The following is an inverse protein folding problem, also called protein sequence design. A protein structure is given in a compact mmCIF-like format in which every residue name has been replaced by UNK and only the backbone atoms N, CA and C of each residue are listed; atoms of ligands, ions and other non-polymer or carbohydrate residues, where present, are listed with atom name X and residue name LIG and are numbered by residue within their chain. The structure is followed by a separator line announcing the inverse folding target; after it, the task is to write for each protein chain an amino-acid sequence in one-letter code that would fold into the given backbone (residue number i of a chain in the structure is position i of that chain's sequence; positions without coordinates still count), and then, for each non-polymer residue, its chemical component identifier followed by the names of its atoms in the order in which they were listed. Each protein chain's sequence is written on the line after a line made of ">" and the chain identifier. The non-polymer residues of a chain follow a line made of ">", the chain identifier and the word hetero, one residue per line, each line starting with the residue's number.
data_IF_320268660829
#
_entry.id   IF_320268660829
#
_cell.length_a   1.000
_cell.length_b   1.000
_cell.length_c   1.000
_cell.angle_alpha   90.00
_cell.angle_beta   90.00
_cell.angle_gamma   90.00
#
_symmetry.space_group_name_H-M   'P 1'
#
loop_
_entity.id
_entity.type
_entity.pdbx_description
1 polymer ?
#
# COMPACT_ATOMS: atom_id res chain seq x y z
N UNK A 1 -0.12 -2.36 -17.85
CA UNK A 1 0.80 -1.30 -17.93
C UNK A 1 0.60 -0.40 -16.28
N UNK A 2 1.72 -0.33 -15.24
CA UNK A 2 1.30 -0.02 -13.94
C UNK A 2 2.77 1.49 -14.47
N UNK A 3 1.63 2.75 -13.65
CA UNK A 3 2.60 3.92 -14.12
C UNK A 3 2.51 4.81 -13.07
N UNK A 4 4.26 5.70 -12.72
CA UNK A 4 4.32 5.65 -11.27
C UNK A 4 3.73 6.83 -11.23
N UNK A 5 2.63 7.32 -10.38
CA UNK A 5 2.03 8.65 -9.96
C UNK A 5 2.83 9.42 -9.05
N UNK A 6 4.39 9.42 -8.48
CA UNK A 6 4.80 9.65 -7.76
C UNK A 6 5.49 8.85 -6.73
N UNK A 7 7.37 9.80 -6.05
CA UNK A 7 7.71 9.18 -4.68
C UNK A 7 7.61 9.61 -3.56
N UNK A 8 7.62 8.51 -2.82
CA UNK A 8 6.85 8.99 -0.86
C UNK A 8 8.33 8.93 -0.65
N UNK A 9 8.36 9.26 0.91
CA UNK A 9 9.30 9.61 2.10
C UNK A 9 9.27 8.19 2.28
N UNK A 10 10.10 7.28 3.17
CA UNK A 10 10.38 6.26 3.96
C UNK A 10 10.72 6.65 5.23
N UNK A 11 9.38 7.12 5.83
CA UNK A 11 9.05 7.56 7.33
C UNK A 11 9.41 6.59 8.49
N UNK A 12 9.89 5.25 7.81
CA UNK A 12 10.08 4.66 9.19
C UNK A 12 11.61 4.15 8.93
N UNK A 13 12.57 4.96 8.02
CA UNK A 13 14.01 4.89 8.36
C UNK A 13 14.25 3.38 7.72
N UNK A 14 13.71 2.54 7.10
CA UNK A 14 13.77 1.02 6.37
C UNK A 14 15.04 1.10 5.78
N UNK A 15 15.22 2.29 4.66
CA UNK A 15 16.25 2.51 3.69
C UNK A 15 15.54 1.36 2.36
N UNK A 16 14.47 2.39 2.59
CA UNK A 16 13.04 1.95 1.55
C UNK A 16 12.97 2.69 0.14
N UNK A 17 13.05 2.60 -1.17
CA UNK A 17 12.24 2.94 -2.01
C UNK A 17 10.61 3.01 -1.93
N UNK A 18 9.91 4.16 -1.78
CA UNK A 18 8.69 4.50 -1.74
C UNK A 18 7.99 5.10 -3.30
N UNK A 19 6.82 4.49 -4.11
CA UNK A 19 6.47 4.70 -5.05
C UNK A 19 5.27 4.55 -5.22
N UNK A 20 4.24 5.29 -5.56
CA UNK A 20 2.81 4.94 -5.95
C UNK A 20 2.55 4.84 -6.79
N UNK A 21 1.32 3.93 -7.18
CA UNK A 21 1.22 3.35 -8.83
C UNK A 21 -0.09 4.26 -9.19
N UNK A 22 -0.84 3.57 -10.62
CA UNK A 22 -1.78 3.68 -11.03
C UNK A 22 -1.84 2.49 -11.40
N UNK A 23 -2.87 1.25 -11.34
CA UNK A 23 -2.68 -0.01 -11.55
C UNK A 23 -4.26 -0.26 -12.64
N UNK A 24 -3.53 -0.13 -13.94
CA UNK A 24 -4.79 -0.32 -14.54
C UNK A 24 -5.72 -2.13 -14.99
N UNK A 25 -6.62 -1.81 -14.64
CA UNK A 25 -7.67 -3.52 -15.24
C UNK A 25 -7.86 -4.10 -14.00
N UNK A 26 -8.04 -2.99 -12.67
CA UNK A 26 -8.68 -3.30 -11.87
C UNK A 26 -9.87 -2.55 -10.95
N UNK A 27 -11.18 -2.76 -11.08
CA UNK A 27 -11.96 -1.40 -11.34
C UNK A 27 -11.47 -0.20 -10.52
N UNK A 28 -12.15 0.88 -10.74
CA UNK A 28 -12.42 2.28 -10.22
C UNK A 28 -11.59 2.76 -9.10
N UNK A 29 -10.67 1.70 -8.47
CA UNK A 29 -10.00 2.09 -7.40
C UNK A 29 -8.23 2.31 -7.04
N UNK A 30 -8.00 1.29 -8.30
CA UNK A 30 -6.68 2.21 -9.05
C UNK A 30 -5.46 2.38 -8.53
N UNK A 31 -5.48 2.28 -6.92
CA UNK A 31 -4.14 3.15 -6.82
C UNK A 31 -3.65 2.07 -5.79
N UNK A 32 -2.27 1.74 -5.88
CA UNK A 32 -1.15 0.91 -5.34
C UNK A 32 -0.25 2.19 -4.55
N UNK A 33 0.22 1.49 -3.34
CA UNK A 33 2.06 2.02 -2.68
C UNK A 33 2.89 1.08 -2.84
N UNK A 34 3.98 1.01 -3.48
CA UNK A 34 5.20 -0.33 -2.95
C UNK A 34 6.02 0.50 -2.35
N UNK A 35 6.79 0.10 -1.31
CA UNK A 35 7.87 0.41 -0.18
C UNK A 35 8.60 -0.73 -0.54
N UNK A 36 10.10 -0.69 -0.77
CA UNK A 36 10.75 -2.17 -0.99
C UNK A 36 12.22 -1.54 -0.87
N UNK A 37 13.17 -2.63 -0.18
CA UNK A 37 14.50 -2.33 -0.08
C UNK A 37 15.17 -4.35 -0.62
N UNK A 38 15.63 -4.04 -1.51
CA UNK A 38 16.11 -5.40 -2.05
C UNK A 38 14.88 -6.22 -2.25
N UNK A 39 15.54 -7.37 -1.39
CA UNK A 39 14.09 -8.62 -1.72
C UNK A 39 13.13 -8.04 -1.03
N UNK A 40 13.10 -7.18 0.32
CA UNK A 40 12.15 -6.69 1.45
C UNK A 40 11.12 -5.99 0.28
N UNK A 41 9.79 -6.23 0.71
CA UNK A 41 8.98 -5.75 0.16
C UNK A 41 7.67 -5.35 1.27
N UNK A 42 7.14 -4.39 1.16
CA UNK A 42 5.51 -3.44 1.45
C UNK A 42 4.76 -2.97 0.46
N UNK A 43 3.43 -3.66 0.68
CA UNK A 43 2.47 -3.22 -0.86
C UNK A 43 1.48 -2.67 -0.03
N UNK A 44 0.77 -1.76 0.09
CA UNK A 44 -1.10 -1.01 0.10
C UNK A 44 -1.47 -1.19 -1.61
N UNK A 45 -2.69 -1.85 -1.15
CA UNK A 45 -3.36 -1.42 -2.39
C UNK A 45 -4.79 -1.21 -1.89
N UNK A 46 -5.91 -0.50 -2.53
CA UNK A 46 -7.20 -0.39 -3.03
C UNK A 46 -7.74 -1.73 -3.32
N UNK A 47 -8.73 -2.04 -2.91
CA UNK A 47 -10.07 -3.32 -3.14
C UNK A 47 -10.91 -2.82 -3.03
N UNK A 48 -11.67 -3.72 -3.84
CA UNK A 48 -13.47 -3.55 -3.05
C UNK A 48 -13.49 -4.91 -2.51
N UNK A 49 -13.95 -5.27 -1.59
CA UNK A 49 -14.29 -6.76 -0.24
C UNK A 49 -16.13 -6.94 -0.97
N UNK A 50 -16.50 -8.15 -0.96
CA UNK A 50 -17.36 -8.75 -1.26
C UNK A 50 -18.93 -7.91 -1.34
N UNK A 51 -18.69 -6.89 -0.31
CA UNK A 51 -20.29 -6.13 -0.38
C UNK A 51 -19.75 -4.93 -1.19
N UNK A 52 -18.67 -4.22 -1.95
CA UNK A 52 -18.25 -3.64 -3.32
C UNK A 52 -17.98 -2.14 -1.79
N UNK A 53 -17.35 -2.36 -0.80
CA UNK A 53 -16.62 -1.57 -0.01
C UNK A 53 -15.27 -1.21 -0.26
N UNK A 54 -14.59 -0.07 -0.37
CA UNK A 54 -12.94 0.06 -0.98
C UNK A 54 -12.29 0.06 0.82
N UNK A 55 -11.36 -0.97 0.75
CA UNK A 55 -10.30 -1.22 2.24
C UNK A 55 -8.80 -1.44 1.32
N UNK A 56 -8.01 -1.02 2.02
CA UNK A 56 -6.82 -1.59 1.95
C UNK A 56 -6.49 -2.33 2.08
N UNK A 57 -6.02 -3.39 1.12
CA UNK A 57 -5.20 -4.70 1.34
C UNK A 57 -3.97 -4.41 1.71
N UNK A 58 -3.03 -5.31 2.62
CA UNK A 58 -1.64 -4.79 2.42
C UNK A 58 -0.88 -5.96 2.56
N UNK A 59 -0.13 -6.28 2.00
CA UNK A 59 1.13 -7.29 1.90
C UNK A 59 2.54 -6.61 2.25
N UNK A 60 3.50 -7.85 2.70
CA UNK A 60 4.43 -7.81 3.28
C UNK A 60 5.33 -9.42 3.05
N UNK A 61 6.46 -9.07 2.70
CA UNK A 61 7.31 -10.68 2.86
C UNK A 61 8.17 -10.42 4.28
N UNK A 62 7.79 -9.31 4.85
CA UNK A 62 9.13 -9.26 6.01
C UNK A 62 8.03 -9.54 7.44
N UNK A 63 8.84 -10.33 7.89
CA UNK A 63 7.70 -11.18 9.05
C UNK A 63 7.57 -10.40 10.01
N UNK A 64 8.41 -9.18 10.24
CA UNK A 64 8.19 -8.57 11.49
C UNK A 64 7.26 -7.63 11.16
N UNK A 65 6.66 -7.19 9.96
CA UNK A 65 5.73 -6.51 9.57
C UNK A 65 4.44 -7.53 9.31
N UNK A 66 3.89 -8.20 9.59
CA UNK A 66 2.62 -8.85 8.87
C UNK A 66 1.91 -8.26 9.94
N UNK A 67 1.70 -7.63 11.13
CA UNK A 67 0.97 -7.10 12.19
C UNK A 67 0.49 -5.78 11.87
N UNK A 68 1.86 -5.21 10.98
CA UNK A 68 2.04 -3.54 11.26
C UNK A 68 2.00 -3.00 10.06
N UNK A 69 1.81 -2.06 9.43
CA UNK A 69 1.76 -1.35 8.14
C UNK A 69 2.73 0.14 8.71
N UNK A 70 3.62 0.29 7.83
CA UNK A 70 4.75 0.99 7.27
C UNK A 70 4.08 2.35 7.36
N UNK A 71 4.37 3.37 8.16
CA UNK A 71 3.85 5.08 8.45
C UNK A 71 3.51 5.53 7.57
N UNK A 72 4.69 5.44 5.90
CA UNK A 72 4.88 5.77 5.05
C UNK A 72 3.41 5.24 4.14
N UNK A 73 3.10 3.84 3.97
CA UNK A 73 2.29 3.51 3.77
C UNK A 73 0.38 3.86 3.80
N UNK A 74 0.38 3.94 5.49
CA UNK A 74 -0.47 4.66 6.38
C UNK A 74 -0.53 5.89 6.06
N UNK A 75 0.41 7.23 6.15
CA UNK A 75 0.01 8.01 5.26
C UNK A 75 -0.49 8.20 4.17
N UNK A 76 0.41 7.57 3.26
CA UNK A 76 -0.99 7.46 2.06
C UNK A 76 -2.16 6.85 1.50
N UNK A 77 -2.32 5.88 2.64
CA UNK A 77 -3.91 5.46 2.61
C UNK A 77 -4.99 6.95 3.64
N UNK A 78 -4.56 7.72 4.26
CA UNK A 78 -4.55 8.50 5.27
C UNK A 78 -4.98 9.56 4.57
N UNK A 79 -4.07 10.58 3.62
CA UNK A 79 -4.31 11.19 2.59
C UNK A 79 -5.27 10.57 1.47
N UNK A 80 -6.03 9.35 1.19
CA UNK A 80 -7.04 9.10 0.09
C UNK A 80 -8.28 9.01 1.56
N UNK A 81 -8.54 8.45 2.43
CA UNK A 81 -9.46 8.39 2.84
C UNK A 81 -8.78 7.98 4.44
N UNK A 82 -8.78 8.54 5.48
CA UNK A 82 -8.05 7.94 6.86
C UNK A 82 -9.52 7.38 7.66
N UNK A 83 -10.84 6.56 6.89
CA UNK A 83 -11.17 5.82 7.08
C UNK A 83 -11.62 4.36 6.47
N UNK A 84 -10.96 4.23 6.01
CA UNK A 84 -10.49 3.01 4.87
C UNK A 84 -10.26 1.99 6.00
N UNK A 85 -10.89 0.53 6.00
CA UNK A 85 -10.22 -0.48 6.69
C UNK A 85 -8.83 -0.74 6.14
N UNK A 86 -8.06 -1.61 6.98
CA UNK A 86 -7.21 -1.59 6.03
C UNK A 86 -7.09 -3.19 6.53
N UNK A 87 -6.97 -4.20 5.60
CA UNK A 87 -6.68 -5.95 5.98
C UNK A 87 -5.14 -6.25 5.65
N UNK A 88 -5.11 -6.61 6.94
CA UNK A 88 -3.59 -7.25 6.94
C UNK A 88 -3.26 -8.73 6.57
N UNK A 89 -2.43 -8.45 5.83
CA UNK A 89 -1.80 -9.89 5.51
C UNK A 89 -1.64 -11.37 6.62
N UNK A 90 -2.62 -12.61 6.63
CA UNK A 90 -2.21 -13.55 7.41
C UNK A 90 -1.30 -13.93 7.33
#
# INVERSE_FOLDING_TARGET
>A
MIDVRSKGDDEDALGANVNEYFVRGIANTNAAIVMGRGDRLWIGMLVFDARNQVRMRYYTNVPAWKKRVPRAIQAWRDRIDSQRPIDLMR
#
